data_IF_531228638748
#
_entry.id   IF_531228638748
#
_cell.length_a   1.000
_cell.length_b   1.000
_cell.length_c   1.000
_cell.angle_alpha   90.00
_cell.angle_beta   90.00
_cell.angle_gamma   90.00
#
_symmetry.space_group_name_H-M   'P 1'
#
loop_
_entity.id
_entity.type
_entity.pdbx_description
1 polymer ?
#
# COMPACT_ATOMS: atom_id res chain seq x y z
N UNK A 1 6.46 22.49 -1.51
CA UNK A 1 6.36 20.87 -0.82
C UNK A 1 7.25 19.73 -1.99
N UNK A 2 7.87 18.68 -1.54
CA UNK A 2 8.74 18.08 -2.11
C UNK A 2 7.79 17.58 -3.01
N UNK A 3 8.58 17.25 -4.72
CA UNK A 3 7.64 16.66 -5.43
C UNK A 3 6.94 15.24 -5.25
N UNK A 4 8.36 14.71 -4.61
CA UNK A 4 8.18 13.24 -4.26
C UNK A 4 7.27 12.72 -2.80
N UNK A 5 7.19 13.76 -2.17
CA UNK A 5 6.50 14.02 -1.29
C UNK A 5 4.63 13.78 -1.22
N UNK A 6 4.42 14.96 -2.51
CA UNK A 6 3.51 14.81 -2.81
C UNK A 6 2.75 13.88 -3.67
N UNK A 7 3.72 13.24 -4.13
CA UNK A 7 3.45 11.86 -5.27
C UNK A 7 2.91 10.99 -4.42
N UNK A 8 3.87 10.46 -3.38
CA UNK A 8 3.64 9.41 -2.10
C UNK A 8 2.35 9.73 -1.45
N UNK A 9 2.08 10.89 -1.23
CA UNK A 9 1.00 11.65 -0.14
C UNK A 9 -0.11 10.70 -1.17
N UNK A 10 -0.64 10.52 -2.04
CA UNK A 10 -1.70 10.62 -3.05
C UNK A 10 -1.36 9.05 -3.46
N UNK A 11 -0.65 8.48 -3.35
CA UNK A 11 -0.38 7.10 -3.22
C UNK A 11 -0.83 6.20 -2.20
N UNK A 12 -0.72 6.95 -0.96
CA UNK A 12 -0.67 6.77 0.04
C UNK A 12 -2.65 6.85 1.18
N UNK A 13 -2.99 8.37 0.59
CA UNK A 13 -4.27 8.18 0.52
C UNK A 13 -5.19 7.53 -0.21
N UNK A 14 -4.94 6.83 -1.87
CA UNK A 14 -5.51 5.84 -2.56
C UNK A 14 -5.19 4.44 -1.74
N UNK A 15 -4.55 4.32 -1.10
CA UNK A 15 -4.74 2.88 -0.45
C UNK A 15 -5.12 2.93 0.78
N UNK A 16 -5.21 3.74 1.54
CA UNK A 16 -5.54 3.94 3.06
C UNK A 16 -7.26 3.81 2.81
N UNK A 17 -7.92 5.06 1.89
CA UNK A 17 -8.92 5.22 1.77
C UNK A 17 -9.68 4.12 0.99
N UNK A 18 -9.38 3.62 -0.45
CA UNK A 18 -9.81 2.71 -1.39
C UNK A 18 -10.00 1.03 -0.70
N UNK A 19 -8.43 0.42 0.06
CA UNK A 19 -8.76 -1.05 0.17
C UNK A 19 -9.77 -0.62 1.27
N UNK A 20 -9.69 -0.47 2.20
CA UNK A 20 -10.66 -0.73 3.24
C UNK A 20 -12.22 -0.18 2.74
N UNK A 21 -12.77 0.25 1.58
CA UNK A 21 -13.70 0.42 1.10
C UNK A 21 -14.21 -0.75 0.08
N UNK A 22 -13.07 -1.44 0.03
CA UNK A 22 -13.13 -2.27 -0.94
C UNK A 22 -13.37 -3.79 -0.13
N UNK A 23 -12.78 -3.94 0.90
CA UNK A 23 -13.02 -4.31 1.99
C UNK A 23 -14.27 -4.89 2.70
N UNK A 24 -14.48 -3.64 2.68
CA UNK A 24 -16.02 -3.91 3.22
C UNK A 24 -17.44 -3.73 2.09
N UNK A 25 -16.95 -3.40 1.06
CA UNK A 25 -18.26 -3.99 -0.10
C UNK A 25 -18.00 -5.01 -0.35
N UNK A 26 -16.92 -5.92 -0.51
CA UNK A 26 -16.96 -7.45 -0.47
C UNK A 26 -17.23 -8.52 0.82
N UNK A 27 -17.47 -7.88 2.31
CA UNK A 27 -17.62 -8.81 3.10
C UNK A 27 -19.52 -8.00 3.51
N UNK A 28 -19.83 -7.85 2.62
CA UNK A 28 -21.26 -7.89 3.01
C UNK A 28 -22.22 -8.60 2.24
N UNK A 29 -21.78 -10.03 2.23
CA UNK A 29 -22.26 -11.25 2.15
C UNK A 29 -22.57 -11.82 3.72
N UNK A 30 -23.84 -11.97 4.25
CA UNK A 30 -24.36 -12.14 5.16
C UNK A 30 -24.33 -13.71 5.15
N UNK A 31 -23.39 -14.02 6.48
CA UNK A 31 -22.88 -15.52 6.80
C UNK A 31 -23.79 -15.20 8.20
N UNK A 32 -24.21 -16.59 8.64
CA UNK A 32 -24.49 -16.58 9.80
C UNK A 32 -22.99 -16.48 10.85
N UNK A 33 -23.16 -15.54 12.21
CA UNK A 33 -22.10 -15.02 12.81
C UNK A 33 -21.52 -13.32 12.49
N UNK A 34 -22.09 -12.70 11.48
CA UNK A 34 -22.50 -11.41 11.36
C UNK A 34 -21.57 -10.48 12.00
N UNK A 35 -21.69 -10.67 13.21
CA UNK A 35 -21.52 -9.73 14.61
C UNK A 35 -19.72 -9.59 14.45
N UNK A 36 -19.39 -11.41 15.10
CA UNK A 36 -18.15 -11.80 15.05
C UNK A 36 -17.20 -11.30 14.02
N UNK A 37 -17.50 -11.34 12.50
CA UNK A 37 -16.67 -10.88 11.60
C UNK A 37 -16.88 -9.43 10.92
N UNK A 38 -17.83 -8.62 11.31
CA UNK A 38 -17.96 -7.39 11.13
C UNK A 38 -17.13 -6.58 12.55
N UNK A 39 -17.05 -7.31 14.02
CA UNK A 39 -15.73 -6.95 14.79
C UNK A 39 -14.28 -7.19 14.23
N UNK A 40 -13.98 -8.43 13.45
CA UNK A 40 -13.13 -8.80 12.78
C UNK A 40 -12.22 -7.93 11.61
N UNK A 41 -13.25 -7.40 10.81
CA UNK A 41 -13.06 -6.94 10.06
C UNK A 41 -12.67 -5.01 10.46
N UNK A 42 -12.96 -4.90 11.30
CA UNK A 42 -13.54 -3.53 12.04
C UNK A 42 -12.08 -3.36 12.85
N UNK A 43 -11.40 -4.06 13.42
CA UNK A 43 -10.00 -4.11 14.21
C UNK A 43 -8.99 -4.03 12.97
N UNK A 44 -9.01 -5.17 12.02
CA UNK A 44 -8.44 -5.05 10.72
C UNK A 44 -8.38 -3.92 10.12
N UNK A 45 -9.05 -2.73 9.83
CA UNK A 45 -9.05 -1.25 9.44
C UNK A 45 -8.68 -0.54 10.42
N UNK A 46 -8.28 -0.90 11.38
CA UNK A 46 -8.01 0.03 12.46
C UNK A 46 -6.73 -0.18 12.65
N UNK A 47 -5.85 -1.32 12.62
CA UNK A 47 -4.70 -1.97 13.13
C UNK A 47 -4.14 -1.46 11.57
N UNK A 48 -4.70 -2.03 10.03
CA UNK A 48 -4.79 -1.35 8.79
C UNK A 48 -4.52 0.27 8.90
N UNK A 49 -5.05 1.23 9.58
CA UNK A 49 -4.91 2.30 9.49
C UNK A 49 -3.36 2.83 10.39
N UNK A 50 -3.55 2.08 11.37
CA UNK A 50 -2.18 2.81 12.37
C UNK A 50 -0.95 2.43 11.09
N UNK A 51 -0.69 1.18 10.81
CA UNK A 51 0.13 0.58 10.13
C UNK A 51 0.25 1.44 9.13
N UNK A 52 -0.23 1.87 8.54
CA UNK A 52 -0.26 2.80 6.88
C UNK A 52 0.36 4.21 7.21
N UNK A 53 1.14 4.28 8.94
CA UNK A 53 1.62 5.80 9.34
C UNK A 53 3.42 5.25 8.73
N UNK A 54 3.68 4.40 9.25
CA UNK A 54 5.02 3.84 9.00
C UNK A 54 5.28 3.20 7.60
N UNK A 55 4.34 3.36 6.95
CA UNK A 55 4.14 2.57 5.69
C UNK A 55 4.42 3.15 4.86
N UNK A 56 3.91 4.51 4.71
CA UNK A 56 3.84 6.14 4.00
C UNK A 56 5.05 6.30 4.46
N UNK A 57 5.47 6.85 5.40
CA UNK A 57 6.98 7.49 5.58
C UNK A 57 7.96 6.29 4.87
N UNK A 58 8.12 5.08 4.85
CA UNK A 58 8.99 4.55 4.12
C UNK A 58 8.73 4.48 2.78
N UNK A 59 7.36 4.46 2.13
CA UNK A 59 7.54 4.59 0.76
C UNK A 59 8.08 6.06 0.34
N UNK A 60 7.64 6.85 1.40
CA UNK A 60 7.95 8.26 1.03
C UNK A 60 9.49 8.55 1.03
N UNK A 61 10.45 8.04 1.48
CA UNK A 61 11.93 7.88 1.56
C UNK A 61 12.06 6.91 0.38
N UNK A 62 11.43 5.57 -0.17
CA UNK A 62 11.68 5.06 -1.21
C UNK A 62 11.40 6.07 -2.40
N UNK A 63 10.77 6.75 -2.63
CA UNK A 63 9.94 7.90 -3.53
C UNK A 63 11.15 8.84 -3.33
N UNK A 64 11.42 9.35 -2.25
CA UNK A 64 12.83 10.17 -2.34
C UNK A 64 14.26 9.57 -2.91
N UNK A 65 14.62 8.50 -2.80
CA UNK A 65 15.98 8.01 -2.92
C UNK A 65 15.91 7.80 -4.34
N UNK A 66 14.77 7.34 -4.79
CA UNK A 66 14.37 7.13 -6.53
C UNK A 66 14.47 8.29 -6.89
N UNK A 67 13.62 9.53 -6.99
CA UNK A 67 13.26 10.53 -7.53
C UNK A 67 14.80 11.58 -7.75
N UNK A 68 15.81 11.12 -6.57
CA UNK A 68 16.98 11.67 -6.56
C UNK A 68 18.11 10.92 -7.44
N UNK A 69 17.69 10.08 -7.88
CA UNK A 69 18.01 8.63 -9.01
C UNK A 69 18.08 8.77 -10.15
N UNK A 70 19.20 8.94 -11.20
CA UNK A 70 19.22 8.98 -12.61
C UNK A 70 18.98 7.69 -13.20
N UNK A 71 17.47 7.05 -12.94
CA UNK A 71 16.88 6.26 -13.23
C UNK A 71 15.55 6.46 -14.16
N UNK A 72 15.41 5.50 -15.36
CA UNK A 72 14.08 5.67 -15.54
C UNK A 72 12.75 5.58 -14.58
N UNK A 73 11.72 6.74 -14.67
CA UNK A 73 10.67 6.65 -14.23
C UNK A 73 9.57 4.97 -13.72
N UNK A 74 9.56 4.36 -15.02
CA UNK A 74 9.73 2.52 -14.95
C UNK A 74 10.40 1.90 -14.32
N UNK A 75 11.40 1.95 -14.29
CA UNK A 75 12.21 1.11 -13.02
C UNK A 75 11.67 1.75 -11.97
N UNK A 76 11.73 3.09 -11.59
CA UNK A 76 11.51 3.73 -10.65
C UNK A 76 10.58 3.35 -9.87
N UNK A 77 9.41 3.46 -10.62
CA UNK A 77 7.31 2.56 -10.73
C UNK A 77 8.08 1.29 -9.92
N UNK A 78 8.62 0.60 -10.96
CA UNK A 78 8.97 -1.05 -10.50
C UNK A 78 9.68 -1.11 -8.97
N UNK A 79 10.56 -0.48 -8.97
CA UNK A 79 10.88 -0.59 -7.34
C UNK A 79 10.33 0.00 -6.11
N UNK A 80 9.62 0.94 -6.35
CA UNK A 80 8.31 1.12 -5.41
C UNK A 80 7.33 -0.15 -5.07
N UNK A 81 7.04 -0.31 -6.50
CA UNK A 81 5.90 -1.40 -6.67
C UNK A 81 6.28 -2.29 -5.82
N UNK A 82 7.55 -3.04 -5.64
CA UNK A 82 8.61 -4.23 -4.68
C UNK A 82 8.54 -3.69 -3.31
N UNK A 83 8.33 -2.20 -2.88
CA UNK A 83 8.49 -1.50 -1.93
C UNK A 83 7.04 -1.71 -1.26
N UNK A 84 6.27 -1.04 -1.67
CA UNK A 84 4.63 -1.28 -1.50
C UNK A 84 4.38 -2.41 -1.33
N UNK A 85 4.27 -3.58 -1.83
CA UNK A 85 3.93 -5.13 -1.74
C UNK A 85 4.70 -5.85 -0.65
N UNK A 86 6.06 -5.43 -0.35
CA UNK A 86 6.71 -5.89 1.22
C UNK A 86 5.65 -4.77 2.14
N UNK A 87 5.38 -3.52 1.96
CA UNK A 87 4.92 -2.97 2.84
C UNK A 87 2.99 -3.16 2.81
N UNK A 88 2.58 -4.04 2.25
CA UNK A 88 1.44 -4.66 2.04
C UNK A 88 1.75 -6.14 3.33
N UNK A 89 2.65 -6.53 2.90
CA UNK A 89 2.98 -7.53 3.57
C UNK A 89 3.30 -7.83 5.34
N UNK A 90 3.84 -6.60 5.43
CA UNK A 90 4.83 -6.30 6.90
C UNK A 90 4.23 -5.95 8.12
N UNK A 91 2.88 -5.12 7.99
CA UNK A 91 1.92 -5.07 9.13
C UNK A 91 1.23 -6.15 9.46
N UNK A 92 1.06 -7.36 8.80
CA UNK A 92 0.11 -8.41 8.67
C UNK A 92 0.84 -9.53 9.86
N UNK A 93 2.70 -9.58 9.22
CA UNK A 93 3.85 -10.65 9.58
C UNK A 93 3.84 -9.89 10.60
N UNK A 94 3.60 -8.18 11.19
CA UNK A 94 4.16 -8.25 12.22
C UNK A 94 2.96 -8.09 13.65
N UNK A 95 1.91 -8.09 13.12
CA UNK A 95 0.55 -8.18 13.75
C UNK A 95 0.38 -10.14 14.13
N UNK A 96 0.81 -10.80 13.64
CA UNK A 96 0.58 -12.71 13.76
C UNK A 96 1.51 -13.32 13.62
N UNK A 97 2.98 -12.63 13.44
CA UNK A 97 4.42 -13.26 13.22
C UNK A 97 4.12 -14.29 12.20
N UNK A 98 4.85 -15.50 12.70
CA UNK A 98 4.93 -16.77 12.01
C UNK A 98 3.43 -17.37 12.13
N UNK A 99 2.70 -17.04 12.68
CA UNK A 99 1.67 -17.75 12.28
C UNK A 99 0.55 -17.33 11.55
N UNK A 100 1.04 -16.28 10.80
CA UNK A 100 0.38 -15.81 9.56
C UNK A 100 0.49 -16.76 8.65
N UNK A 101 2.24 -17.23 8.32
CA UNK A 101 2.52 -18.09 7.35
C UNK A 101 1.85 -19.43 7.61
N UNK A 102 2.05 -19.81 8.45
CA UNK A 102 1.17 -21.00 8.91
C UNK A 102 0.42 -21.88 9.36
N UNK A 103 -1.08 -20.82 9.38
CA UNK A 103 -2.37 -20.89 9.64
C UNK A 103 -2.76 -21.07 8.19
N UNK A 104 -3.73 -21.63 8.04
CA UNK A 104 -4.21 -21.81 6.25
C UNK A 104 -5.54 -20.57 6.71
N UNK A 105 -5.51 -19.31 7.32
CA UNK A 105 -6.09 -18.69 7.10
C UNK A 105 -6.33 -17.29 5.93
N UNK A 106 -7.29 -18.01 4.97
CA UNK A 106 -7.12 -17.28 4.02
C UNK A 106 -8.09 -16.09 4.32
N UNK A 107 -8.26 -15.34 5.17
CA UNK A 107 -9.15 -13.87 5.32
C UNK A 107 -7.80 -13.35 5.14
N UNK A 108 -6.28 -13.52 5.63
CA UNK A 108 -5.52 -12.53 6.11
C UNK A 108 -4.33 -12.49 4.60
N UNK A 109 -4.05 -13.40 3.81
CA UNK A 109 -3.69 -13.48 2.24
C UNK A 109 -5.01 -12.77 1.72
N UNK A 110 -6.28 -12.47 1.85
CA UNK A 110 -7.39 -11.71 1.05
C UNK A 110 -7.41 -9.99 1.58
N UNK A 111 -7.25 -10.00 2.55
CA UNK A 111 -6.66 -8.30 2.97
C UNK A 111 -5.12 -8.04 2.50
N UNK A 112 -4.20 -8.72 2.60
CA UNK A 112 -2.59 -8.50 2.32
C UNK A 112 -3.21 -8.10 0.14
N UNK A 113 -3.54 -8.55 -0.24
CA UNK A 113 -3.77 -9.37 -1.47
C UNK A 113 -4.59 -7.42 -2.09
N UNK A 114 -5.50 -7.18 -1.08
CA UNK A 114 -6.39 -5.94 -1.77
C UNK A 114 -5.75 -5.11 -2.03
N UNK A 115 -4.63 -4.62 -0.19
CA UNK A 115 -3.67 -3.04 -0.44
C UNK A 115 -2.58 -3.70 -1.37
N UNK A 116 -2.35 -4.79 -1.50
CA UNK A 116 -1.15 -4.93 -2.71
C UNK A 116 -1.49 -4.59 -4.02
N UNK A 117 -2.92 -5.19 -4.47
CA UNK A 117 -3.28 -4.27 -5.91
C UNK A 117 -3.45 -2.79 -5.73
N UNK A 118 -4.46 -2.52 -4.71
CA UNK A 118 -4.49 -0.97 -4.61
C UNK A 118 -2.87 0.04 -4.88
N UNK A 119 -1.79 -0.45 -4.13
CA UNK A 119 -0.83 0.06 -4.02
C UNK A 119 -0.16 -0.36 -5.29
N UNK A 120 -0.55 -1.03 -5.94
CA UNK A 120 0.42 -1.18 -7.26
C UNK A 120 -0.30 -0.02 -8.34
N UNK A 121 -1.58 -0.17 -8.27
CA UNK A 121 -2.45 0.56 -9.46
C UNK A 121 -2.24 1.70 -9.26
N UNK A 122 -2.35 1.92 -7.71
CA UNK A 122 -1.83 4.13 -7.24
C UNK A 122 -0.50 4.08 -7.42
N UNK A 123 0.72 3.40 -7.55
CA UNK A 123 1.88 4.02 -7.92
C UNK A 123 1.61 3.82 -9.57
N UNK A 124 1.46 3.16 -10.09
CA UNK A 124 1.22 3.45 -11.87
C UNK A 124 0.36 4.20 -12.31
N UNK A 125 -0.78 4.73 -11.72
CA UNK A 125 -1.52 5.32 -11.88
C UNK A 125 -1.30 7.16 -11.73
N UNK A 126 -0.90 7.50 -11.12
CA UNK A 126 0.29 8.72 -10.32
C UNK A 126 1.52 8.99 -11.15
N UNK A 127 1.85 10.05 -11.28
CA UNK A 127 2.93 10.60 -12.45
C UNK A 127 3.87 10.72 -11.31
N UNK A 128 5.10 10.40 -11.68
CA UNK A 128 6.33 10.33 -10.49
C UNK A 128 7.19 11.38 -11.77
N UNK A 129 7.74 11.96 -10.72
CA UNK A 129 8.83 13.31 -11.36
C UNK A 129 10.45 12.19 -11.12
N UNK A 130 11.12 12.46 -11.91
CA UNK A 130 12.50 12.41 -11.85
C UNK A 130 13.75 12.89 -11.88
N UNK A 131 14.93 12.79 -11.49
CA UNK A 131 15.78 13.96 -11.84
C UNK A 131 15.85 14.12 -13.74
N UNK A 132 15.93 12.73 -13.93
CA UNK A 132 15.77 12.23 -15.22
C UNK A 132 15.14 12.71 -16.37
N UNK A 133 14.07 13.32 -16.25
CA UNK A 133 12.95 14.44 -16.70
C UNK A 133 13.09 15.73 -16.68
N UNK A 134 13.69 15.92 -15.63
CA UNK A 134 14.07 17.62 -15.19
C UNK A 134 14.82 17.91 -16.28
N UNK A 135 15.85 17.23 -16.77
CA UNK A 135 16.85 17.22 -17.52
C UNK A 135 16.17 17.59 -18.88
N UNK A 136 15.75 16.51 -19.18
CA UNK A 136 14.96 15.75 -20.54
C UNK A 136 13.65 17.96 -20.82
N UNK A 137 13.10 18.21 -19.96
CA UNK A 137 12.05 19.34 -20.31
C UNK A 137 13.00 21.12 -20.37
N UNK A 138 15.01 20.85 -19.85
CA UNK A 138 15.09 22.08 -20.34
C UNK A 138 16.05 22.14 -21.53
N UNK A 139 15.91 21.37 -22.37
CA UNK A 139 16.50 21.36 -23.92
C UNK A 139 15.67 21.35 -24.65
#
# INVERSE_FOLDING_TARGET
MNIALKYTLRVWQTAVFVAPVFILMLSIVPSEGASDAFFIYLIGIVAGFIWSIPSFLFLAICAFIVSTSRISITSAKAWLTVAGLALSWLPFYMLDGVRFITDDDTSSLYFISIYAIVIVISIWMFRLETQANLHTSTN
#
